data_IF_727449735203
#
_entry.id   IF_727449735203
#
_cell.length_a   1.000
_cell.length_b   1.000
_cell.length_c   1.000
_cell.angle_alpha   90.00
_cell.angle_beta   90.00
_cell.angle_gamma   90.00
#
_symmetry.space_group_name_H-M   'P 1'
#
loop_
_entity.id
_entity.type
_entity.pdbx_description
1 polymer ?
#
# COMPACT_ATOMS: atom_id res chain seq x y z
N UNK A 1 -19.18 26.76 -2.18
CA UNK A 1 -18.59 25.25 -2.42
C UNK A 1 -17.32 25.37 -3.10
N UNK A 2 -16.49 26.23 -3.02
CA UNK A 2 -15.06 27.12 -3.68
C UNK A 2 -13.73 26.68 -2.94
N UNK A 3 -14.26 25.81 -1.61
CA UNK A 3 -12.62 25.52 -1.43
C UNK A 3 -11.93 24.07 -1.54
N UNK A 4 -12.85 23.57 -2.49
CA UNK A 4 -11.98 22.13 -2.66
C UNK A 4 -11.32 21.37 -3.81
N UNK A 5 -11.39 22.72 -5.31
CA UNK A 5 -11.19 22.50 -5.91
C UNK A 5 -9.02 22.89 -5.75
N UNK A 6 -9.02 23.64 -5.33
CA UNK A 6 -7.71 24.29 -4.74
C UNK A 6 -7.02 23.01 -3.61
N UNK A 7 -7.62 22.05 -3.59
CA UNK A 7 -7.39 20.98 -2.20
C UNK A 7 -6.34 19.91 -2.43
N UNK A 8 -5.32 20.22 -3.26
CA UNK A 8 -4.02 19.92 -4.05
C UNK A 8 -3.36 18.72 -2.81
N UNK A 9 -3.40 19.46 -1.12
CA UNK A 9 -2.50 18.68 -0.35
C UNK A 9 -4.07 17.35 0.86
N UNK A 10 -4.01 16.67 -0.31
CA UNK A 10 -4.67 15.22 0.17
C UNK A 10 -4.27 13.60 -0.08
N UNK A 11 -3.76 13.00 1.10
CA UNK A 11 -3.53 12.23 0.90
C UNK A 11 -4.27 10.68 1.67
N UNK A 12 -4.83 9.67 0.87
CA UNK A 12 -5.43 8.58 1.15
C UNK A 12 -4.57 7.54 1.33
N UNK A 13 -4.32 6.46 2.56
CA UNK A 13 -3.94 5.50 2.52
C UNK A 13 -4.73 3.89 2.65
N UNK A 14 -4.62 3.36 1.56
CA UNK A 14 -5.42 2.03 0.82
C UNK A 14 -4.96 0.87 1.66
N UNK A 15 -5.99 -0.09 2.69
CA UNK A 15 -5.80 -1.22 2.46
C UNK A 15 -6.18 -2.51 2.01
N UNK A 16 -6.02 -3.83 0.89
CA UNK A 16 -6.46 -4.46 0.41
C UNK A 16 -7.63 -5.23 0.83
N UNK A 17 -8.58 -5.36 0.12
CA UNK A 17 -9.69 -6.30 0.55
C UNK A 17 -9.05 -7.77 0.20
N UNK A 18 -8.73 -8.34 1.30
CA UNK A 18 -8.37 -10.19 0.83
C UNK A 18 -9.34 -10.58 0.09
N UNK A 19 -8.88 -11.29 -1.15
CA UNK A 19 -9.52 -12.60 -2.06
C UNK A 19 -10.44 -11.70 -3.18
N UNK A 20 -10.39 -9.99 -2.98
CA UNK A 20 -10.78 -9.07 -4.10
C UNK A 20 -9.78 -8.35 -4.89
N UNK A 21 -10.18 -7.58 -6.04
CA UNK A 21 -9.07 -6.49 -6.58
C UNK A 21 -9.78 -4.97 -5.76
N UNK A 22 -10.33 -4.81 -4.43
CA UNK A 22 -10.96 -3.66 -3.91
C UNK A 22 -9.90 -3.43 -3.38
N UNK A 23 -9.50 -1.89 -3.25
CA UNK A 23 -8.86 -1.07 -2.01
C UNK A 23 -9.80 -0.61 -0.95
N UNK A 24 -9.69 -0.26 -0.08
CA UNK A 24 -10.59 0.35 0.84
C UNK A 24 -9.49 1.43 1.65
N UNK A 25 -10.16 2.66 2.10
CA UNK A 25 -9.31 3.78 2.75
C UNK A 25 -9.42 3.26 4.16
N UNK A 26 -8.32 3.42 4.27
CA UNK A 26 -8.43 2.98 5.83
C UNK A 26 -8.16 4.68 6.85
N UNK A 27 -7.32 5.56 6.00
CA UNK A 27 -7.15 7.00 6.78
C UNK A 27 -6.99 7.81 4.92
N UNK A 28 -7.71 9.07 5.78
CA UNK A 28 -7.74 10.29 4.50
C UNK A 28 -7.28 11.46 5.89
N UNK A 29 -6.49 12.06 4.62
CA UNK A 29 -6.05 13.51 5.59
C UNK A 29 -6.57 14.49 4.42
N UNK A 30 -7.23 15.83 4.32
CA UNK A 30 -7.93 16.62 3.63
C UNK A 30 -7.40 17.97 4.30
N UNK A 31 -7.13 18.97 3.56
CA UNK A 31 -7.22 20.35 3.86
C UNK A 31 -8.03 20.81 3.68
N UNK A 32 -8.99 21.70 5.04
CA UNK A 32 -10.43 22.27 4.59
C UNK A 32 -10.01 24.06 5.25
N UNK A 33 -11.11 24.24 4.86
CA UNK A 33 -11.11 25.75 5.52
C UNK A 33 -10.88 25.90 7.22
N UNK A 34 -10.58 25.03 7.93
CA UNK A 34 -10.30 24.99 9.38
C UNK A 34 -9.08 24.45 9.64
N UNK A 35 -8.50 23.99 8.98
CA UNK A 35 -7.37 22.82 8.60
C UNK A 35 -7.47 22.05 8.26
N UNK A 36 -6.44 20.54 8.84
CA UNK A 36 -6.29 19.61 8.26
C UNK A 36 -7.22 18.61 8.92
N UNK A 37 -8.18 17.73 8.13
CA UNK A 37 -9.02 17.31 8.52
C UNK A 37 -8.87 15.54 8.29
N UNK A 38 -8.53 14.78 9.87
CA UNK A 38 -8.64 13.47 9.10
C UNK A 38 -9.21 12.56 9.85
N UNK A 39 -9.84 11.49 8.48
CA UNK A 39 -10.68 10.73 8.55
C UNK A 39 -10.02 9.63 8.93
N UNK A 40 -10.09 8.50 9.78
CA UNK A 40 -9.57 7.28 10.21
C UNK A 40 -10.48 6.32 10.64
N UNK A 41 -10.10 5.12 10.13
CA UNK A 41 -11.00 3.61 10.27
C UNK A 41 -10.45 3.35 11.84
N UNK A 42 -11.44 3.34 12.56
CA UNK A 42 -11.51 2.97 14.16
C UNK A 42 -11.16 1.50 14.55
N UNK A 43 -11.66 1.01 13.69
CA UNK A 43 -11.83 -0.67 13.68
C UNK A 43 -11.04 -1.16 12.48
N UNK A 44 -10.36 -1.71 11.92
CA UNK A 44 -10.32 -3.11 10.82
C UNK A 44 -9.89 -4.00 11.16
N UNK A 45 -10.55 -5.25 10.44
CA UNK A 45 -10.19 -6.44 10.15
C UNK A 45 -10.29 -7.34 8.63
N UNK A 46 -8.58 -7.83 8.78
CA UNK A 46 -8.74 -8.70 7.67
C UNK A 46 -9.31 -9.94 7.42
N UNK A 47 -10.43 -9.95 6.86
CA UNK A 47 -10.72 -11.14 6.59
C UNK A 47 -10.45 -11.97 4.97
N UNK A 48 -9.26 -12.86 5.42
CA UNK A 48 -9.29 -13.78 4.09
C UNK A 48 -7.92 -14.65 4.28
N UNK A 49 -8.38 -15.82 3.87
CA UNK A 49 -6.93 -16.56 3.88
C UNK A 49 -6.08 -16.14 3.18
N UNK A 50 -4.47 -15.87 4.21
CA UNK A 50 -3.51 -15.32 3.81
C UNK A 50 -2.89 -16.32 2.51
N UNK A 51 -3.09 -16.69 1.37
CA UNK A 51 -1.89 -17.14 1.00
C UNK A 51 -0.81 -16.43 0.44
N UNK A 52 0.06 -16.37 1.36
CA UNK A 52 1.46 -15.86 1.41
C UNK A 52 1.90 -16.39 0.53
N UNK A 53 2.13 -15.08 -1.06
CA UNK A 53 2.98 -15.13 -2.12
C UNK A 53 4.52 -14.62 -1.41
N UNK A 54 5.27 -15.75 -1.04
CA UNK A 54 6.52 -15.71 -0.33
C UNK A 54 7.06 -15.13 -1.64
N UNK A 55 6.99 -13.93 -2.08
CA UNK A 55 8.00 -13.41 -2.75
C UNK A 55 9.69 -12.81 -1.94
N UNK A 56 9.88 -14.21 -1.57
CA UNK A 56 11.32 -14.49 -1.39
C UNK A 56 11.89 -14.53 -3.02
N UNK A 57 12.49 -13.21 -3.23
CA UNK A 57 13.72 -13.12 -4.15
C UNK A 57 14.66 -14.10 -4.24
N UNK A 58 14.53 -15.46 -4.09
CA UNK A 58 15.70 -16.34 -4.19
C UNK A 58 16.88 -16.04 -5.03
N UNK A 59 17.95 -15.76 -4.59
CA UNK A 59 18.91 -14.87 -5.38
C UNK A 59 19.57 -16.12 -5.75
N UNK A 60 18.88 -16.39 -7.47
CA UNK A 60 19.48 -17.18 -7.95
C UNK A 60 20.76 -18.15 -7.29
N UNK A 61 20.90 -19.20 -7.22
CA UNK A 61 22.25 -19.77 -7.49
C UNK A 61 23.09 -18.94 -8.53
N UNK A 62 24.26 -18.42 -8.25
CA UNK A 62 25.24 -18.25 -9.19
C UNK A 62 25.72 -19.86 -9.48
N UNK A 63 25.15 -19.74 -10.88
CA UNK A 63 25.81 -21.12 -12.09
C UNK A 63 27.43 -20.75 -12.24
N UNK A 64 28.06 -21.57 -11.95
CA UNK A 64 29.38 -22.10 -12.29
C UNK A 64 29.83 -20.95 -13.23
N UNK A 65 31.05 -20.19 -12.93
CA UNK A 65 32.37 -20.01 -13.59
C UNK A 65 33.44 -20.39 -12.68
N UNK A 66 33.99 -21.54 -12.91
CA UNK A 66 35.38 -21.69 -12.21
C UNK A 66 35.88 -21.46 -13.16
N UNK A 67 36.63 -20.61 -13.20
CA UNK A 67 37.72 -20.19 -14.24
C UNK A 67 39.32 -21.35 -13.37
N UNK A 68 38.97 -21.99 -14.18
CA UNK A 68 40.13 -23.04 -13.99
C UNK A 68 40.51 -23.01 -15.44
N UNK A 69 42.47 -22.93 -15.81
CA UNK A 69 42.84 -22.86 -16.85
C UNK A 69 43.10 -21.70 -17.95
N UNK A 70 43.78 -21.00 -18.11
CA UNK A 70 45.63 -21.26 -18.52
C UNK A 70 45.96 -19.97 -18.80
#
# INVERSE_FOLDING_TARGET
>A
MKFMEDNRDMSVWLAPVEGTRVLVPLRIAVRTTLGTNIIEATRWTRTGTATASSGEAQPGVVADASLSQQ
#
